data_IF_153678731563
#
_entry.id   IF_153678731563
#
_cell.length_a   1.000
_cell.length_b   1.000
_cell.length_c   1.000
_cell.angle_alpha   90.00
_cell.angle_beta   90.00
_cell.angle_gamma   90.00
#
_symmetry.space_group_name_H-M   'P 1'
#
loop_
_entity.id
_entity.type
_entity.pdbx_description
1 polymer ?
#
# COMPACT_ATOMS: atom_id res chain seq x y z
N UNK A 1 13.60 -8.67 -23.69
CA UNK A 1 13.23 -7.43 -23.45
C UNK A 1 14.27 -6.71 -22.87
N UNK A 2 14.20 -5.50 -23.34
CA UNK A 2 15.83 -4.10 -23.64
C UNK A 2 14.78 -2.68 -23.07
N UNK A 3 15.56 -2.49 -21.50
CA UNK A 3 15.33 -1.20 -21.25
C UNK A 3 16.33 -0.80 -21.23
N UNK A 4 15.86 1.15 -20.89
CA UNK A 4 17.01 1.97 -20.20
C UNK A 4 16.86 2.50 -19.00
N UNK A 5 17.47 2.90 -18.25
CA UNK A 5 17.66 3.16 -16.76
C UNK A 5 19.01 4.32 -16.75
N UNK A 6 18.89 5.07 -15.11
CA UNK A 6 20.14 5.65 -14.80
C UNK A 6 20.03 4.88 -13.28
N UNK A 7 21.90 4.35 -12.96
CA UNK A 7 21.93 2.88 -12.22
C UNK A 7 23.41 4.20 -11.44
N UNK A 8 22.97 4.91 -10.19
CA UNK A 8 24.07 5.53 -9.42
C UNK A 8 24.71 6.12 -10.17
N UNK A 9 23.58 7.28 -11.60
CA UNK A 9 24.39 8.28 -12.36
C UNK A 9 24.60 7.74 -13.66
N UNK A 10 24.87 6.47 -13.77
CA UNK A 10 25.31 5.86 -15.26
C UNK A 10 24.10 5.43 -16.12
N UNK A 11 24.12 5.82 -17.39
CA UNK A 11 22.97 5.24 -17.80
C UNK A 11 23.51 3.53 -18.30
N UNK A 12 22.21 3.08 -18.22
CA UNK A 12 22.48 1.81 -18.29
C UNK A 12 21.30 1.17 -19.52
N UNK A 13 21.70 0.14 -19.93
CA UNK A 13 21.07 -0.51 -20.86
C UNK A 13 20.63 -1.81 -20.10
N UNK A 14 19.85 -2.51 -19.76
CA UNK A 14 19.33 -4.19 -19.38
C UNK A 14 18.69 -4.84 -20.70
N UNK A 15 19.01 -5.66 -20.46
CA UNK A 15 18.73 -6.76 -21.61
C UNK A 15 18.47 -8.29 -20.83
N UNK A 16 17.31 -8.47 -20.41
CA UNK A 16 17.35 -9.81 -19.88
C UNK A 16 15.74 -10.08 -19.51
N UNK A 17 15.15 -11.24 -18.58
CA UNK A 17 13.77 -11.19 -18.58
C UNK A 17 12.43 -10.56 -18.28
N UNK A 18 11.99 -10.30 -18.53
CA UNK A 18 10.88 -9.18 -18.21
C UNK A 18 10.35 -9.30 -16.39
N UNK A 19 10.30 -10.42 -15.88
CA UNK A 19 10.37 -10.97 -14.47
C UNK A 19 11.62 -10.99 -13.68
N UNK A 20 12.72 -10.79 -14.28
CA UNK A 20 14.23 -10.35 -13.59
C UNK A 20 13.72 -9.07 -12.44
N UNK A 21 13.92 -9.36 -11.35
CA UNK A 21 14.02 -8.47 -10.30
C UNK A 21 14.96 -8.03 -10.35
N UNK A 22 14.62 -6.49 -9.81
CA UNK A 22 16.05 -5.52 -9.42
C UNK A 22 17.17 -5.88 -8.87
N UNK A 23 16.99 -6.57 -7.56
CA UNK A 23 17.73 -6.98 -6.77
C UNK A 23 18.43 -7.71 -7.49
N UNK A 24 18.16 -8.76 -8.02
CA UNK A 24 18.82 -10.10 -8.84
C UNK A 24 20.17 -9.57 -9.73
N UNK A 25 19.37 -8.56 -10.84
CA UNK A 25 20.10 -7.76 -11.73
C UNK A 25 21.19 -6.97 -10.99
N UNK A 26 21.19 -6.35 -9.79
CA UNK A 26 21.49 -5.41 -9.07
C UNK A 26 22.96 -6.52 -8.67
N UNK A 27 22.98 -7.63 -8.24
CA UNK A 27 23.56 -8.70 -7.51
C UNK A 27 24.59 -9.83 -8.21
N UNK A 28 23.36 -10.37 -9.29
CA UNK A 28 24.26 -11.32 -9.99
C UNK A 28 24.61 -11.01 -11.36
N UNK A 29 23.73 -9.78 -11.67
CA UNK A 29 24.26 -8.94 -13.31
C UNK A 29 25.71 -7.93 -12.98
N UNK A 30 26.01 -7.01 -12.05
CA UNK A 30 26.37 -5.57 -11.82
C UNK A 30 27.10 -5.74 -11.18
N UNK A 31 27.21 -6.98 -10.06
CA UNK A 31 28.05 -7.33 -8.82
C UNK A 31 27.72 -5.85 -7.54
N UNK A 32 27.05 -5.54 -7.93
CA UNK A 32 26.77 -4.29 -6.54
C UNK A 32 25.87 -5.04 -5.79
N UNK A 33 26.73 -5.74 -4.24
CA UNK A 33 26.47 -6.53 -3.79
C UNK A 33 26.12 -5.98 -2.31
N UNK A 34 25.70 -4.77 -2.09
CA UNK A 34 25.41 -3.53 -1.09
C UNK A 34 24.18 -3.82 -1.00
N UNK A 35 23.17 -3.77 -1.80
CA UNK A 35 22.07 -4.15 -1.78
C UNK A 35 21.79 -5.54 -1.52
N UNK A 36 21.38 -5.82 -0.07
CA UNK A 36 20.93 -6.96 0.63
C UNK A 36 19.67 -8.34 0.65
N UNK A 37 19.68 -9.25 0.18
CA UNK A 37 18.27 -10.11 0.68
C UNK A 37 18.51 -10.63 1.85
N UNK A 38 17.26 -10.34 2.11
CA UNK A 38 16.96 -10.40 3.68
C UNK A 38 16.03 -11.73 3.63
N UNK A 39 14.88 -11.47 3.05
CA UNK A 39 13.59 -12.30 2.74
C UNK A 39 12.95 -12.55 1.67
N UNK A 40 13.41 -11.38 0.17
CA UNK A 40 12.80 -11.59 -0.78
C UNK A 40 11.17 -11.57 -1.15
N UNK A 41 10.26 -10.70 -0.03
CA UNK A 41 9.18 -10.70 0.28
C UNK A 41 8.61 -9.16 0.28
N UNK A 42 9.46 -8.18 0.48
CA UNK A 42 9.51 -7.10 0.47
C UNK A 42 8.89 -6.65 2.08
N UNK A 43 9.40 -7.61 2.84
CA UNK A 43 9.29 -7.08 4.76
C UNK A 43 9.85 -6.60 5.21
N UNK A 44 11.07 -6.94 4.88
CA UNK A 44 12.38 -6.57 5.63
C UNK A 44 13.42 -5.32 5.33
N UNK A 45 12.75 -4.79 4.12
CA UNK A 45 14.07 -3.21 3.62
C UNK A 45 14.99 -3.82 3.50
N UNK A 46 16.01 -4.60 3.46
CA UNK A 46 17.38 -5.10 3.54
C UNK A 46 17.50 -4.71 1.79
N UNK A 47 16.71 -4.57 1.33
CA UNK A 47 16.86 -4.14 -0.05
C UNK A 47 16.11 -2.56 -0.80
N UNK A 48 16.09 -1.84 0.03
CA UNK A 48 15.63 -0.74 0.13
C UNK A 48 16.92 0.06 -1.12
N UNK A 49 16.30 0.24 -1.61
CA UNK A 49 16.88 1.72 -3.03
C UNK A 49 16.26 2.62 -2.55
N UNK A 50 16.62 3.70 -3.34
CA UNK A 50 15.76 4.64 -4.29
C UNK A 50 15.78 5.03 -5.53
N UNK A 51 14.37 5.07 -6.21
CA UNK A 51 14.03 5.71 -7.66
C UNK A 51 13.74 6.66 -7.72
N UNK A 52 13.93 7.47 -8.56
CA UNK A 52 13.24 9.10 -8.75
C UNK A 52 12.91 9.42 -10.39
N UNK A 53 11.43 9.26 -10.75
CA UNK A 53 10.75 9.73 -11.71
C UNK A 53 10.51 11.31 -11.84
N UNK A 54 9.39 11.31 -12.68
CA UNK A 54 9.01 12.63 -13.29
C UNK A 54 7.99 13.12 -11.62
N UNK A 55 7.44 11.88 -10.56
CA UNK A 55 6.81 12.22 -9.20
C UNK A 55 7.73 12.34 -8.11
N UNK A 56 9.00 12.38 -8.65
CA UNK A 56 9.96 12.76 -7.31
C UNK A 56 10.52 11.26 -6.81
N UNK A 57 11.14 11.38 -5.68
CA UNK A 57 12.16 10.04 -5.06
C UNK A 57 11.01 9.54 -4.34
N UNK A 58 11.34 7.90 -4.36
CA UNK A 58 10.60 6.76 -3.83
C UNK A 58 11.54 6.05 -3.22
N UNK A 59 11.77 5.37 -1.87
CA UNK A 59 12.12 4.38 -1.38
C UNK A 59 11.30 2.84 -1.87
N UNK A 60 12.13 1.98 -2.44
CA UNK A 60 11.45 0.91 -3.15
C UNK A 60 12.00 -0.31 -2.81
N UNK A 61 11.07 -1.47 -2.77
CA UNK A 61 12.06 -2.81 -2.33
C UNK A 61 12.68 -3.43 -3.89
N UNK A 62 13.87 -3.63 -3.82
CA UNK A 62 14.26 -3.93 -4.97
C UNK A 62 14.02 -5.86 -5.48
N UNK A 63 13.53 -6.23 -4.15
CA UNK A 63 13.12 -7.74 -4.47
C UNK A 63 11.71 -8.23 -4.75
N UNK A 64 11.21 -6.72 -5.35
CA UNK A 64 9.85 -6.97 -5.90
C UNK A 64 9.16 -6.21 -7.38
N UNK A 65 10.29 -5.32 -7.70
CA UNK A 65 10.76 -4.32 -8.04
C UNK A 65 11.23 -5.23 -9.52
N UNK A 66 10.63 -5.22 -10.67
CA UNK A 66 11.11 -6.08 -11.73
C UNK A 66 11.51 -4.71 -12.86
N UNK A 67 12.55 -5.43 -13.42
CA UNK A 67 13.47 -4.25 -14.36
C UNK A 67 12.53 -3.53 -15.52
N UNK A 68 11.34 -3.72 -16.01
CA UNK A 68 10.81 -3.14 -16.66
C UNK A 68 10.39 -2.06 -16.26
N UNK A 69 9.80 -1.85 -14.88
CA UNK A 69 8.83 -0.42 -14.25
C UNK A 69 9.96 0.38 -14.19
N UNK A 70 11.62 0.37 -14.30
CA UNK A 70 12.56 0.96 -14.16
C UNK A 70 13.10 2.59 -15.36
N UNK A 71 12.32 1.56 -15.88
CA UNK A 71 12.36 1.66 -17.68
C UNK A 71 12.16 3.68 -17.86
N UNK A 72 13.33 4.62 -18.05
CA UNK A 72 13.18 6.19 -18.02
C UNK A 72 13.28 6.58 -16.58
N UNK A 73 13.63 5.85 -15.20
CA UNK A 73 14.22 6.27 -14.13
C UNK A 73 15.62 5.87 -13.79
N UNK A 74 15.48 6.96 -12.38
CA UNK A 74 16.97 6.68 -11.78
C UNK A 74 16.89 6.26 -10.57
N UNK A 75 17.65 5.37 -10.73
CA UNK A 75 17.69 4.37 -9.32
C UNK A 75 19.63 4.69 -8.32
N UNK A 76 19.51 4.81 -7.34
CA UNK A 76 20.40 4.92 -6.38
C UNK A 76 20.41 3.69 -5.44
N UNK A 77 21.63 3.67 -5.29
CA UNK A 77 22.03 1.62 -4.75
C UNK A 77 22.82 2.45 -3.18
N UNK A 78 23.10 1.74 -2.00
CA UNK A 78 23.59 2.23 -1.25
C UNK A 78 25.37 2.41 -1.69
N UNK A 79 25.55 1.65 -2.50
CA UNK A 79 26.94 2.02 -3.04
C UNK A 79 26.90 3.52 -4.11
N UNK A 80 25.95 3.59 -4.66
CA UNK A 80 26.15 5.26 -5.39
C UNK A 80 25.50 6.23 -4.47
N UNK A 81 25.71 6.53 -2.88
CA UNK A 81 24.69 7.16 -2.24
C UNK A 81 26.12 8.25 -1.72
N UNK A 82 27.61 7.45 -1.63
CA UNK A 82 28.75 8.72 -1.51
C UNK A 82 29.15 9.17 -2.47
N UNK A 83 29.81 10.28 -2.30
CA UNK A 83 30.31 10.85 -3.40
C UNK A 83 32.16 10.92 -3.38
N UNK A 84 32.85 10.25 -3.94
CA UNK A 84 34.12 9.96 -3.86
C UNK A 84 34.53 9.46 -2.31
N UNK A 85 34.87 9.83 -1.47
CA UNK A 85 35.40 9.68 -0.04
C UNK A 85 34.31 10.52 0.70
N UNK A 86 33.47 11.40 0.40
CA UNK A 86 32.75 11.83 0.87
C UNK A 86 30.98 11.20 1.54
N UNK A 87 31.11 11.19 2.64
CA UNK A 87 29.77 10.24 3.19
C UNK A 87 28.49 11.20 3.14
N UNK A 88 27.35 10.80 2.80
CA UNK A 88 26.07 11.19 2.70
C UNK A 88 25.95 11.39 4.65
N UNK A 89 25.22 12.85 5.05
CA UNK A 89 24.95 13.28 6.23
C UNK A 89 24.25 12.00 6.99
N UNK A 90 23.12 10.81 6.48
CA UNK A 90 22.72 9.82 6.86
C UNK A 90 23.73 8.84 7.35
N UNK A 91 24.79 8.72 6.21
CA UNK A 91 26.03 7.53 6.92
C UNK A 91 26.84 7.82 7.74
N UNK A 92 27.11 9.51 7.60
CA UNK A 92 28.13 9.69 8.91
C UNK A 92 27.10 9.54 10.13
N UNK A 93 26.02 10.04 10.21
CA UNK A 93 25.36 10.24 11.68
C UNK A 93 24.77 8.36 12.55
N UNK A 94 25.00 7.65 11.59
CA UNK A 94 24.68 6.37 11.66
C UNK A 94 25.99 5.80 12.08
N UNK A 95 27.06 6.35 12.09
CA UNK A 95 28.13 5.80 12.27
C UNK A 95 28.44 6.33 13.60
N UNK A 96 28.33 8.02 13.94
CA UNK A 96 28.30 8.55 14.94
C UNK A 96 27.61 8.33 15.84
N UNK A 97 26.27 7.76 15.89
CA UNK A 97 25.09 7.39 16.96
C UNK A 97 24.88 6.12 16.65
N UNK A 98 26.17 4.77 16.74
CA UNK A 98 25.97 3.56 16.50
C UNK A 98 24.79 3.17 16.03
N UNK A 99 24.11 3.47 14.76
CA UNK A 99 23.25 2.87 14.55
C UNK A 99 23.29 1.53 13.18
N UNK A 100 24.47 0.90 13.70
CA UNK A 100 24.16 -0.38 13.08
C UNK A 100 25.19 -0.98 14.63
N UNK A 101 24.70 -2.70 14.20
CA UNK A 101 26.19 -3.80 15.00
C UNK A 101 26.26 -4.62 13.78
N UNK A 102 25.35 -5.77 13.46
CA UNK A 102 25.86 -6.67 12.52
C UNK A 102 26.36 -5.97 11.06
N UNK A 103 25.49 -4.84 10.68
CA UNK A 103 25.65 -4.41 9.40
C UNK A 103 25.01 -4.89 8.68
N UNK A 104 24.14 -6.08 8.86
CA UNK A 104 23.16 -6.34 7.23
C UNK A 104 21.89 -5.54 6.81
N UNK A 105 21.23 -5.32 8.04
CA UNK A 105 19.92 -4.04 7.98
C UNK A 105 20.53 -2.60 7.20
N UNK A 106 21.88 -2.07 7.47
CA UNK A 106 22.11 -1.08 7.48
C UNK A 106 22.40 -0.47 6.09
N UNK A 107 22.38 -1.52 4.99
CA UNK A 107 22.02 -0.45 3.83
C UNK A 107 20.90 -0.17 3.22
N UNK A 108 20.15 -1.04 3.69
CA UNK A 108 18.39 -0.98 3.61
C UNK A 108 17.51 0.82 4.35
N UNK A 109 18.29 0.76 5.48
CA UNK A 109 18.19 1.73 6.38
C UNK A 109 18.62 2.76 6.16
N UNK A 110 19.99 3.09 5.77
CA UNK A 110 20.72 4.34 5.11
C UNK A 110 19.93 4.36 3.82
N UNK A 111 18.96 3.65 3.25
CA UNK A 111 18.73 4.24 1.51
C UNK A 111 17.20 4.68 2.34
N UNK A 112 16.68 4.15 2.72
CA UNK A 112 15.48 5.08 3.60
C UNK A 112 15.55 6.42 4.05
N UNK A 113 16.55 6.28 5.23
CA UNK A 113 16.61 7.51 5.15
C UNK A 113 17.48 8.69 4.38
N UNK A 114 18.08 8.31 3.62
CA UNK A 114 18.67 9.16 2.53
C UNK A 114 17.54 9.34 1.95
N UNK A 115 16.45 8.39 1.05
CA UNK A 115 15.58 9.41 0.56
C UNK A 115 14.39 9.91 0.98
N UNK A 116 14.30 10.01 3.09
CA UNK A 116 13.20 10.71 3.51
C UNK A 116 13.81 12.11 3.86
N UNK A 117 15.61 12.43 3.72
CA UNK A 117 16.39 13.42 4.43
C UNK A 117 16.29 13.73 2.83
N UNK A 118 16.43 13.75 1.40
CA UNK A 118 15.94 14.41 -0.05
C UNK A 118 14.42 15.02 -0.23
N UNK A 119 13.46 14.02 0.87
CA UNK A 119 12.30 15.08 0.64
C UNK A 119 11.97 15.82 1.62
N UNK A 120 13.33 15.96 2.46
CA UNK A 120 12.46 16.97 3.95
C UNK A 120 11.42 15.99 4.67
N UNK A 121 11.19 14.84 4.89
CA UNK A 121 10.83 13.57 5.58
C UNK A 121 11.04 13.75 7.18
N UNK A 122 10.30 13.97 8.08
CA UNK A 122 10.90 13.39 9.33
C UNK A 122 10.11 12.79 10.01
N UNK A 123 9.11 11.86 9.60
CA UNK A 123 8.43 11.03 10.43
C UNK A 123 9.27 9.50 10.70
N UNK A 124 10.39 9.26 11.28
CA UNK A 124 11.21 8.20 11.11
C UNK A 124 10.45 7.20 11.42
N UNK A 125 9.54 7.09 12.45
CA UNK A 125 8.68 5.85 12.61
C UNK A 125 7.86 5.28 11.58
N UNK A 126 7.68 5.94 10.41
CA UNK A 126 6.88 5.41 9.10
C UNK A 126 7.19 5.21 8.46
N UNK A 127 8.85 6.29 8.09
CA UNK A 127 9.87 6.02 7.34
C UNK A 127 10.48 4.53 7.50
N UNK A 128 10.61 4.06 8.42
CA UNK A 128 11.47 2.90 8.90
C UNK A 128 10.47 1.55 9.50
N UNK A 129 9.55 1.81 9.20
CA UNK A 129 8.18 0.53 9.43
C UNK A 129 8.82 -0.20 8.83
N UNK A 130 8.90 0.03 7.66
CA UNK A 130 9.67 -1.36 6.32
C UNK A 130 11.46 -1.38 6.22
N UNK A 131 12.23 -1.10 7.48
CA UNK A 131 13.37 -1.76 7.82
C UNK A 131 13.41 -2.87 9.24
N UNK A 132 13.64 -4.40 9.18
CA UNK A 132 13.65 -4.61 10.13
C UNK A 132 15.23 -4.61 10.58
N UNK A 133 15.71 -4.32 11.93
CA UNK A 133 16.36 -4.66 11.99
C UNK A 133 16.52 -5.53 14.01
N UNK A 134 17.26 -6.52 13.76
CA UNK A 134 16.85 -7.25 14.98
C UNK A 134 18.53 -6.94 16.36
N UNK A 135 19.20 -5.86 15.49
CA UNK A 135 20.25 -6.48 16.73
C UNK A 135 20.32 -4.61 17.53
N UNK A 136 20.12 -3.31 16.98
CA UNK A 136 20.28 -2.53 17.42
C UNK A 136 19.34 -1.98 18.80
N UNK A 137 18.00 -2.56 18.30
CA UNK A 137 16.51 -1.76 19.28
C UNK A 137 16.11 -0.58 18.69
N UNK A 138 16.42 -0.06 17.31
CA UNK A 138 15.91 0.92 16.63
C UNK A 138 16.37 2.09 17.37
N UNK A 139 16.44 2.33 18.45
CA UNK A 139 17.37 4.13 19.40
C UNK A 139 18.16 4.06 18.80
N UNK A 140 19.01 3.72 18.29
CA UNK A 140 20.44 4.35 17.57
C UNK A 140 20.25 4.77 16.43
N UNK A 141 19.48 4.02 16.01
CA UNK A 141 19.04 4.48 14.19
C UNK A 141 18.29 5.42 14.16
N UNK A 142 16.86 5.87 15.10
CA UNK A 142 16.17 7.17 15.12
C UNK A 142 17.17 8.07 15.92
N UNK A 143 17.87 8.13 16.82
CA UNK A 143 19.12 9.44 16.52
C UNK A 143 19.66 9.59 15.60
N UNK A 144 20.30 9.06 14.67
CA UNK A 144 21.07 9.12 14.02
C UNK A 144 20.08 9.64 12.34
N UNK A 145 18.87 9.23 12.10
CA UNK A 145 17.90 9.62 11.85
C UNK A 145 17.47 11.61 12.16
N UNK A 146 17.15 11.59 13.68
CA UNK A 146 17.20 13.05 13.64
C UNK A 146 18.39 13.74 13.86
N UNK A 147 19.71 13.55 14.02
CA UNK A 147 21.04 14.42 13.77
C UNK A 147 20.76 14.13 12.10
N UNK A 148 20.43 13.73 10.94
CA UNK A 148 20.76 13.89 9.73
C UNK A 148 19.55 14.81 8.73
N UNK A 149 18.66 14.94 9.96
CA UNK A 149 17.21 16.06 9.67
C UNK A 149 17.62 17.48 9.19
N UNK A 150 18.84 17.84 10.21
CA UNK A 150 19.30 19.00 9.90
C UNK A 150 20.64 19.17 9.14
N UNK A 151 21.06 18.65 8.50
CA UNK A 151 21.98 18.59 7.26
C UNK A 151 21.41 18.65 6.33
N UNK A 152 22.60 20.27 5.20
CA UNK A 152 22.04 20.37 4.00
C UNK A 152 21.72 18.87 2.99
N UNK A 153 20.97 19.04 2.64
CA UNK A 153 20.60 17.48 1.46
C UNK A 153 22.19 18.49 0.44
N UNK A 154 22.58 16.96 0.48
CA UNK A 154 23.25 16.92 -0.82
C UNK A 154 23.25 17.24 -2.20
N UNK A 155 23.82 18.04 -3.10
CA UNK A 155 23.66 18.36 -4.42
C UNK A 155 23.65 17.24 -4.73
N UNK A 156 22.03 16.70 -5.48
CA UNK A 156 22.06 15.26 -5.38
C UNK A 156 22.37 15.31 -7.38
N UNK A 157 22.59 13.79 -8.08
CA UNK A 157 22.36 13.49 -9.47
C UNK A 157 20.64 13.97 -9.63
N UNK A 158 20.55 14.94 -9.75
CA UNK A 158 18.63 15.27 -11.03
C UNK A 158 18.43 14.18 -11.91
N UNK A 159 17.20 13.37 -11.45
CA UNK A 159 16.98 12.51 -12.16
C UNK A 159 16.53 13.64 -13.64
N UNK A 160 17.58 13.16 -14.65
CA UNK A 160 17.63 13.75 -15.92
C UNK A 160 17.13 13.20 -17.02
N UNK A 161 15.68 13.04 -17.45
CA UNK A 161 15.15 12.79 -18.15
C UNK A 161 15.81 12.07 -19.52
N UNK A 162 15.95 10.97 -20.31
CA UNK A 162 16.54 10.76 -21.58
C UNK A 162 15.56 9.91 -22.52
N UNK A 163 15.15 10.43 -23.47
CA UNK A 163 14.97 9.54 -24.87
C UNK A 163 15.35 8.48 -24.57
N UNK A 164 14.68 7.15 -24.60
CA UNK A 164 15.21 5.65 -25.09
C UNK A 164 14.39 4.88 -25.45
N UNK A 165 14.18 4.13 -26.56
CA UNK A 165 13.19 3.08 -26.64
C UNK A 165 13.27 2.15 -25.66
N UNK A 166 11.98 1.93 -25.27
CA UNK A 166 11.73 0.27 -24.58
C UNK A 166 11.51 -0.63 -25.14
N UNK A 167 11.82 -1.76 -25.66
CA UNK A 167 11.42 -3.19 -26.07
C UNK A 167 11.06 -4.40 -25.03
N UNK A 168 9.89 -3.52 -24.38
CA UNK A 168 8.90 -4.12 -23.20
C UNK A 168 7.43 -3.74 -23.95
N UNK A 169 6.40 -4.17 -23.83
CA UNK A 169 5.35 -4.32 -23.93
C UNK A 169 5.03 -3.59 -22.30
N UNK A 170 4.73 -2.31 -22.94
CA UNK A 170 4.32 -1.06 -21.77
C UNK A 170 3.28 -0.14 -22.53
N UNK A 171 2.37 -0.31 -22.35
CA UNK A 171 1.18 0.57 -23.24
C UNK A 171 1.56 2.27 -22.32
N UNK A 172 1.21 3.09 -23.03
CA UNK A 172 1.54 4.51 -22.23
C UNK A 172 -0.11 5.07 -22.18
N UNK A 173 -1.26 4.09 -22.88
CA UNK A 173 -2.57 4.76 -22.50
C UNK A 173 -3.61 3.72 -22.49
N UNK A 174 -4.69 4.38 -21.90
CA UNK A 174 -5.46 2.90 -21.09
C UNK A 174 -5.96 2.52 -22.92
N UNK A 175 -6.23 3.12 -23.82
CA UNK A 175 -6.79 2.86 -25.24
C UNK A 175 -5.70 1.57 -25.62
N UNK A 176 -4.24 2.11 -25.49
CA UNK A 176 -3.13 1.31 -25.61
C UNK A 176 -3.38 -0.18 -25.03
N UNK A 177 -3.44 -0.39 -23.59
CA UNK A 177 -4.01 -0.96 -22.72
C UNK A 177 -5.03 -1.96 -23.45
N UNK A 178 -6.20 -1.57 -23.19
CA UNK A 178 -7.14 -2.00 -23.94
C UNK A 178 -7.06 -3.31 -25.64
N UNK A 179 -6.48 -2.29 -26.03
CA UNK A 179 -6.03 -3.08 -27.45
C UNK A 179 -5.08 -4.21 -27.26
N UNK A 180 -4.18 -3.88 -26.53
CA UNK A 180 -2.99 -4.88 -26.21
C UNK A 180 -3.37 -6.20 -25.44
N UNK A 181 -4.38 -5.90 -24.17
CA UNK A 181 -4.89 -6.73 -23.39
C UNK A 181 -6.79 -7.52 -23.91
N UNK A 182 -7.05 -6.86 -25.26
CA UNK A 182 -7.87 -7.81 -25.77
C UNK A 182 -7.30 -8.86 -27.01
N UNK A 183 -5.52 -8.57 -27.28
CA UNK A 183 -5.22 -9.44 -28.05
C UNK A 183 -4.55 -10.71 -27.36
N UNK A 184 -4.55 -10.47 -26.04
CA UNK A 184 -3.49 -11.11 -24.56
C UNK A 184 -4.36 -11.18 -23.57
N UNK A 185 -5.57 -11.90 -23.87
CA UNK A 185 -6.23 -11.97 -22.22
C UNK A 185 -6.26 -12.74 -21.45
N UNK A 186 -4.91 -13.71 -21.46
CA UNK A 186 -4.66 -14.42 -20.15
C UNK A 186 -2.85 -13.74 -19.95
N UNK A 187 -2.58 -12.73 -20.39
CA UNK A 187 -1.53 -12.13 -19.84
C UNK A 187 -2.00 -10.85 -18.19
N UNK A 188 -0.60 -11.49 -17.55
CA UNK A 188 -0.97 -10.98 -16.30
C UNK A 188 -0.68 -9.25 -16.12
N UNK A 189 -1.48 -8.43 -15.74
CA UNK A 189 -1.56 -7.34 -15.56
C UNK A 189 -0.29 -7.02 -14.33
N UNK A 190 0.70 -6.17 -14.88
CA UNK A 190 1.63 -5.84 -13.31
C UNK A 190 1.87 -4.20 -13.15
N UNK A 191 1.29 -3.71 -12.30
CA UNK A 191 1.01 -2.65 -11.60
C UNK A 191 2.53 -2.67 -10.89
N UNK A 192 1.98 -2.22 -9.25
CA UNK A 192 3.11 -2.46 -8.63
C UNK A 192 4.10 -3.20 -8.45
N UNK A 193 3.81 -4.38 -8.64
CA UNK A 193 4.73 -5.92 -8.39
C UNK A 193 4.41 -6.56 -6.79
N UNK A 194 3.76 -5.65 -6.08
CA UNK A 194 4.24 -6.17 -4.36
C UNK A 194 3.38 -7.12 -4.34
N UNK A 195 1.88 -7.51 -4.97
CA UNK A 195 1.75 -9.08 -4.49
C UNK A 195 2.12 -10.36 -5.85
N UNK A 196 2.55 -9.43 -7.08
CA UNK A 196 2.65 -10.69 -8.62
C UNK A 196 4.16 -10.87 -8.03
N UNK A 197 5.09 -9.86 -7.94
CA UNK A 197 6.70 -10.48 -7.14
C UNK A 197 6.67 -11.50 -6.46
N UNK A 198 5.66 -11.96 -5.17
CA UNK A 198 5.76 -13.04 -4.26
C UNK A 198 5.56 -14.48 -4.98
N UNK A 199 5.04 -14.17 -6.44
CA UNK A 199 4.94 -15.34 -7.54
C UNK A 199 5.65 -15.58 -7.99
N UNK A 200 6.82 -14.80 -8.46
CA UNK A 200 8.20 -14.98 -8.81
C UNK A 200 8.84 -15.75 -7.50
N UNK A 201 9.03 -14.84 -7.10
CA UNK A 201 9.91 -15.11 -5.54
C UNK A 201 9.90 -15.99 -4.18
N UNK A 202 8.52 -16.80 -4.27
CA UNK A 202 8.25 -17.52 -3.58
C UNK A 202 7.44 -18.51 -3.59
N UNK A 203 6.88 -18.26 -4.91
CA UNK A 203 5.73 -19.57 -5.33
C UNK A 203 6.77 -19.86 -6.80
N UNK A 204 7.85 -19.69 -7.23
CA UNK A 204 8.80 -19.65 -8.32
C UNK A 204 7.73 -20.18 -9.38
N UNK A 205 7.05 -18.97 -9.81
CA UNK A 205 6.05 -19.26 -11.28
C UNK A 205 6.72 -18.68 -12.05
N UNK A 206 6.56 -19.29 -13.62
CA UNK A 206 7.29 -18.43 -14.29
C UNK A 206 5.90 -17.60 -15.06
N UNK A 207 6.21 -16.20 -15.15
CA UNK A 207 5.23 -15.61 -15.79
C UNK A 207 5.57 -14.94 -17.55
N UNK A 208 4.73 -15.93 -18.22
CA UNK A 208 5.30 -16.09 -19.70
C UNK A 208 4.69 -14.55 -20.28
N UNK A 209 3.55 -14.13 -20.36
CA UNK A 209 2.89 -12.72 -20.54
C UNK A 209 2.73 -12.34 -19.72
N UNK A 210 3.23 -11.17 -19.76
CA UNK A 210 2.99 -9.80 -18.82
C UNK A 210 2.67 -8.64 -19.36
N UNK A 211 1.82 -7.78 -18.63
CA UNK A 211 1.78 -6.51 -19.34
C UNK A 211 2.22 -5.50 -18.31
N UNK A 212 3.46 -4.73 -18.55
CA UNK A 212 3.68 -3.40 -17.79
C UNK A 212 2.50 -2.06 -17.51
N UNK A 213 2.14 -2.13 -15.87
CA UNK A 213 0.92 -0.97 -16.39
C UNK A 213 2.08 1.05 -16.25
N UNK A 214 3.22 0.39 -15.60
CA UNK A 214 3.95 1.79 -14.97
C UNK A 214 3.91 2.70 -16.00
N UNK A 215 3.42 2.90 -17.36
CA UNK A 215 3.52 3.70 -18.47
C UNK A 215 2.28 4.35 -18.75
N UNK A 216 1.01 3.56 -18.60
CA UNK A 216 -0.36 4.18 -18.86
C UNK A 216 -0.89 5.20 -17.83
N UNK A 217 -0.16 6.76 -18.21
CA UNK A 217 -0.54 7.45 -17.50
C UNK A 217 -1.48 8.09 -17.36
N UNK A 218 -2.34 7.71 -18.20
CA UNK A 218 -4.12 8.28 -18.01
C UNK A 218 -5.14 7.17 -16.94
N UNK A 219 -4.27 6.29 -15.96
CA UNK A 219 -4.28 5.52 -15.36
C UNK A 219 -4.22 5.91 -13.70
N UNK A 220 -3.16 7.05 -13.53
CA UNK A 220 -2.57 7.54 -12.73
C UNK A 220 -3.38 8.93 -12.02
N UNK A 221 -3.36 9.11 -10.70
CA UNK A 221 -3.71 10.37 -10.33
C UNK A 221 -4.83 10.32 -9.34
N UNK A 222 -5.65 11.51 -8.77
CA UNK A 222 -6.58 11.56 -8.64
C UNK A 222 -6.96 12.72 -9.27
N UNK A 223 -8.63 12.71 -9.85
CA UNK A 223 -9.74 13.89 -9.93
C UNK A 223 -10.47 14.19 -8.34
N UNK A 224 -10.04 15.30 -7.99
CA UNK A 224 -11.44 15.71 -7.04
C UNK A 224 -12.62 16.44 -7.35
N UNK A 225 -13.98 15.87 -7.13
CA UNK A 225 -15.13 16.99 -7.60
C UNK A 225 -15.14 17.35 -6.14
N UNK A 226 -16.91 18.38 -6.54
CA UNK A 226 -17.10 18.54 -5.37
C UNK A 226 -18.17 17.66 -4.48
N UNK A 227 -18.60 16.62 -4.94
CA UNK A 227 -19.06 15.28 -4.64
C UNK A 227 -18.45 14.27 -4.35
N UNK A 228 -17.19 13.95 -4.73
CA UNK A 228 -16.61 12.79 -4.99
C UNK A 228 -15.21 12.62 -4.95
N UNK A 229 -14.39 12.00 -5.00
CA UNK A 229 -12.88 11.39 -5.43
C UNK A 229 -13.41 10.58 -6.61
N UNK A 230 -11.95 10.95 -7.69
CA UNK A 230 -12.36 9.68 -9.06
C UNK A 230 -11.04 9.48 -8.66
N UNK A 231 -10.32 8.29 -7.99
CA UNK A 231 -9.20 7.42 -7.77
C UNK A 231 -8.79 6.48 -8.84
N UNK A 232 -7.81 6.97 -10.14
CA UNK A 232 -7.44 6.25 -11.11
C UNK A 232 -6.77 4.87 -10.45
N UNK A 233 -6.43 3.33 -11.62
CA UNK A 233 -6.44 2.43 -11.12
C UNK A 233 -4.48 2.59 -10.61
N UNK A 234 -3.77 3.31 -11.06
CA UNK A 234 -2.40 2.75 -11.06
C UNK A 234 -1.73 4.39 -9.91
N UNK A 235 -3.26 4.79 -9.07
CA UNK A 235 -2.69 5.74 -7.52
C UNK A 235 -1.95 5.22 -6.69
N UNK A 236 -0.96 5.17 -6.48
CA UNK A 236 -0.30 4.80 -5.29
C UNK A 236 -0.90 4.72 -4.22
N UNK A 237 -0.90 3.68 -3.12
CA UNK A 237 -1.84 3.48 -1.72
C UNK A 237 -0.93 5.05 -1.35
N UNK A 238 0.50 4.96 -1.34
CA UNK A 238 0.87 6.50 -0.56
C UNK A 238 0.28 7.46 -0.42
N UNK A 239 -0.49 8.00 -2.04
CA UNK A 239 -1.24 9.45 -1.76
C UNK A 239 -2.45 9.31 -0.96
N UNK A 240 -3.06 8.01 -1.04
CA UNK A 240 -4.29 8.04 0.10
C UNK A 240 -4.89 8.21 0.84
N UNK A 241 -3.06 8.66 1.77
CA UNK A 241 -2.42 8.50 3.10
C UNK A 241 -3.07 10.66 3.49
N UNK A 242 -2.52 11.40 2.89
CA UNK A 242 -2.79 12.72 2.55
C UNK A 242 -4.17 12.88 1.78
N UNK A 243 -5.12 12.37 0.50
CA UNK A 243 -6.12 12.48 0.47
C UNK A 243 -7.15 12.25 1.47
N UNK A 244 -7.26 11.18 2.41
CA UNK A 244 -8.46 10.86 3.31
C UNK A 244 -8.16 11.66 4.49
N UNK A 245 -7.15 12.13 4.95
CA UNK A 245 -6.51 12.15 6.14
C UNK A 245 -7.78 13.91 6.71
N UNK A 246 -8.12 14.48 5.50
CA UNK A 246 -9.22 15.94 5.80
C UNK A 246 -10.54 15.52 6.12
N UNK A 247 -10.64 14.56 5.64
CA UNK A 247 -12.25 13.74 5.79
C UNK A 247 -12.35 12.40 6.76
N UNK A 248 -11.53 11.42 6.67
CA UNK A 248 -11.37 10.62 7.88
C UNK A 248 -10.19 9.90 8.33
N UNK A 249 -9.76 10.86 9.36
CA UNK A 249 -8.42 10.67 10.31
C UNK A 249 -8.22 9.17 10.45
N UNK A 250 -9.41 7.90 10.72
CA UNK A 250 -8.75 6.74 10.84
C UNK A 250 -9.00 6.10 9.91
N UNK A 251 -9.60 6.60 8.48
CA UNK A 251 -8.64 5.82 7.24
C UNK A 251 -7.48 6.14 6.59
N UNK A 252 -7.35 7.55 6.75
CA UNK A 252 -5.92 7.74 6.75
C UNK A 252 -5.10 7.17 7.48
N UNK A 253 -4.88 6.87 9.25
CA UNK A 253 -4.06 6.01 10.05
C UNK A 253 -4.31 4.84 9.31
N UNK A 254 -5.39 4.06 8.91
CA UNK A 254 -5.24 2.37 7.87
C UNK A 254 -4.55 2.44 7.11
N UNK A 255 -4.17 3.71 6.40
CA UNK A 255 -3.64 3.50 5.19
C UNK A 255 -2.03 3.85 5.37
N UNK A 256 -1.65 4.64 6.59
CA UNK A 256 -0.37 4.81 7.35
C UNK A 256 0.18 3.36 7.33
N UNK A 257 -0.91 2.24 8.24
CA UNK A 257 -0.75 1.20 8.52
C UNK A 257 -0.67 0.52 7.30
N UNK A 258 -1.03 0.45 6.38
CA UNK A 258 -1.17 -0.19 4.90
C UNK A 258 0.67 -0.30 4.67
N UNK A 259 1.30 -1.76 4.41
CA UNK A 259 2.32 -2.40 4.88
C UNK A 259 3.35 -1.73 5.12
N UNK A 260 4.47 -1.16 4.53
CA UNK A 260 5.40 -0.19 4.71
C UNK A 260 5.31 1.10 3.44
N UNK A 261 6.35 2.34 3.80
CA UNK A 261 6.50 3.05 3.12
C UNK A 261 6.74 3.07 1.91
N UNK A 262 7.38 2.07 1.62
CA UNK A 262 8.44 1.35 0.65
C UNK A 262 7.08 0.20 -0.08
N UNK A 263 6.15 -0.37 0.05
CA UNK A 263 5.47 -1.05 -0.62
C UNK A 263 4.20 -0.33 -0.72
N UNK A 264 4.05 0.97 0.18
CA UNK A 264 2.90 1.99 -0.25
C UNK A 264 3.15 2.59 -1.72
N UNK A 265 4.27 3.25 -1.58
CA UNK A 265 5.25 3.86 -2.94
C UNK A 265 5.27 3.10 -4.19
N UNK A 266 5.24 1.64 -4.18
CA UNK A 266 4.85 0.96 -5.33
C UNK A 266 3.34 0.70 -5.74
N UNK A 267 3.05 -0.10 -4.45
CA UNK A 267 1.14 -0.53 -4.93
C UNK A 267 0.64 0.65 -5.20
N UNK A 268 -0.64 -0.52 -6.31
CA UNK A 268 -1.61 0.74 -6.54
C UNK A 268 -2.69 0.40 -5.95
N UNK A 269 -3.81 1.28 -5.90
CA UNK A 269 -5.17 1.17 -5.66
C UNK A 269 -6.40 -0.09 -6.40
N UNK A 270 -5.73 0.23 -7.69
CA UNK A 270 -6.53 -0.70 -8.56
C UNK A 270 -5.72 -2.21 -8.36
N UNK A 271 -4.55 -2.25 -8.22
CA UNK A 271 -3.58 -3.41 -7.74
C UNK A 271 -4.36 -4.05 -6.62
N UNK A 272 -4.90 -3.35 -5.22
CA UNK A 272 -5.12 -4.06 -4.28
C UNK A 272 -6.58 -4.73 -4.15
N UNK A 273 -7.35 -3.75 -4.99
CA UNK A 273 -8.74 -4.41 -5.30
C UNK A 273 -8.63 -5.62 -6.18
N UNK A 274 -8.04 -5.22 -7.55
CA UNK A 274 -7.79 -6.26 -8.83
C UNK A 274 -7.51 -7.89 -7.52
N UNK A 275 -6.54 -7.51 -7.07
CA UNK A 275 -5.82 -8.82 -6.20
C UNK A 275 -7.02 -9.63 -5.78
N UNK A 276 -8.30 -9.05 -5.26
CA UNK A 276 -9.14 -9.59 -4.88
C UNK A 276 -9.25 -10.69 -3.49
N UNK A 277 -8.27 -10.15 -2.22
CA UNK A 277 -7.51 -10.69 -1.13
C UNK A 277 -8.75 -10.25 -0.33
N UNK A 278 -9.15 -11.15 0.39
CA UNK A 278 -10.73 -10.94 1.65
C UNK A 278 -9.28 -10.20 2.94
N UNK A 279 -8.58 -10.02 2.77
CA UNK A 279 -7.40 -9.10 4.12
C UNK A 279 -6.64 -7.87 3.60
N UNK A 280 -7.23 -7.81 2.10
CA UNK A 280 -7.18 -6.61 1.68
C UNK A 280 -7.81 -5.10 2.43
N UNK A 281 -6.80 -4.28 2.87
CA UNK A 281 -7.08 -3.18 3.51
C UNK A 281 -7.87 -1.95 2.74
N UNK A 282 -8.13 -1.79 1.81
CA UNK A 282 -8.51 -0.61 1.00
C UNK A 282 -9.97 -1.03 0.78
N UNK A 283 -11.12 -2.53 0.42
CA UNK A 283 -12.12 -2.82 0.16
C UNK A 283 -13.15 -2.45 1.35
N UNK A 284 -12.67 -2.99 2.47
CA UNK A 284 -13.91 -2.75 3.61
C UNK A 284 -14.08 -1.32 3.50
N UNK A 285 -13.16 -0.12 4.19
CA UNK A 285 -13.66 0.97 3.98
C UNK A 285 -14.22 1.60 3.02
N UNK A 286 -13.42 1.54 1.73
CA UNK A 286 -14.04 1.46 0.14
C UNK A 286 -15.53 1.30 0.06
N UNK A 287 -16.09 0.16 0.68
CA UNK A 287 -16.99 -0.42 0.58
C UNK A 287 -18.36 0.29 1.62
N UNK A 288 -17.97 0.90 3.03
CA UNK A 288 -18.88 1.41 4.30
C UNK A 288 -18.83 2.68 3.23
N UNK A 289 -17.64 3.61 2.58
CA UNK A 289 -17.82 5.19 1.84
C UNK A 289 -19.08 4.73 0.76
N UNK A 290 -19.61 3.81 0.12
CA UNK A 290 -20.48 3.58 -0.55
C UNK A 290 -19.64 3.97 -2.11
N UNK A 291 -18.39 3.68 -1.98
CA UNK A 291 -17.43 3.29 -3.29
C UNK A 291 -18.16 2.87 -4.56
N UNK A 292 -18.05 2.96 -5.64
CA UNK A 292 -17.81 2.18 -6.89
C UNK A 292 -16.94 1.78 -7.87
N UNK A 293 -16.78 0.61 -8.44
CA UNK A 293 -15.76 0.38 -9.25
C UNK A 293 -16.13 0.45 -10.56
N UNK A 294 -15.33 1.35 -11.80
CA UNK A 294 -15.04 1.29 -13.23
C UNK A 294 -14.16 0.32 -13.62
N UNK A 295 -14.87 -0.61 -14.03
CA UNK A 295 -14.25 -1.65 -15.54
C UNK A 295 -14.06 -0.89 -16.88
N UNK A 296 -13.06 -1.38 -17.52
CA UNK A 296 -13.09 -1.57 -19.14
C UNK A 296 -12.37 -2.66 -19.71
N UNK A 297 -13.40 -2.51 -20.55
CA UNK A 297 -12.64 -3.55 -21.97
C UNK A 297 -12.86 -3.27 -22.93
N UNK A 298 -12.06 -2.98 -23.75
CA UNK A 298 -11.67 -2.36 -25.29
C UNK A 298 -12.58 -0.70 -25.35
N UNK A 299 -13.58 -0.39 -25.54
CA UNK A 299 -14.38 0.62 -25.76
C UNK A 299 -15.39 0.74 -24.47
N UNK A 300 -15.76 -0.13 -24.14
CA UNK A 300 -16.95 -0.67 -23.00
C UNK A 300 -15.94 -0.25 -21.67
N UNK A 301 -17.05 0.34 -20.44
CA UNK A 301 -17.16 0.64 -19.12
C UNK A 301 -18.18 0.45 -18.85
N UNK A 302 -18.15 -0.74 -17.53
CA UNK A 302 -19.23 -0.76 -16.72
C UNK A 302 -18.53 -0.25 -15.29
N UNK A 303 -19.74 0.20 -13.90
CA UNK A 303 -19.52 1.08 -13.14
C UNK A 303 -20.37 0.29 -12.27
N UNK A 304 -20.19 -0.23 -11.34
CA UNK A 304 -21.03 -1.16 -10.23
C UNK A 304 -20.32 -0.36 -8.76
N UNK A 305 -21.20 -0.85 -7.95
CA UNK A 305 -21.29 -0.73 -6.35
C UNK A 305 -19.44 -1.44 -6.38
N UNK A 306 -18.68 -1.16 -5.38
CA UNK A 306 -17.80 -1.93 -5.18
C UNK A 306 -17.32 -3.43 -4.71
N UNK A 307 -18.54 -3.57 -3.20
CA UNK A 307 -19.22 -5.10 -2.67
C UNK A 307 -19.20 -6.13 -4.28
N UNK A 308 -20.09 -5.58 -4.93
CA UNK A 308 -20.24 -6.44 -6.11
C UNK A 308 -19.13 -7.02 -7.01
N UNK A 309 -18.15 -6.71 -6.60
CA UNK A 309 -16.78 -6.75 -7.19
C UNK A 309 -16.49 -8.33 -6.87
N UNK A 310 -16.81 -8.64 -5.59
CA UNK A 310 -16.12 -9.53 -4.91
C UNK A 310 -16.90 -10.63 -4.70
N UNK A 311 -16.89 -11.68 -6.00
CA UNK A 311 -17.91 -12.66 -5.55
C UNK A 311 -17.82 -14.01 -4.49
N UNK A 312 -16.50 -14.23 -4.57
CA UNK A 312 -15.90 -15.57 -3.53
C UNK A 312 -14.50 -15.54 -3.63
N UNK A 313 -14.03 -15.85 -2.47
CA UNK A 313 -12.90 -16.15 -2.41
C UNK A 313 -11.96 -16.95 -3.65
N UNK A 314 -11.11 -15.60 -4.11
CA UNK A 314 -10.32 -15.71 -5.36
C UNK A 314 -10.76 -15.93 -6.85
N UNK A 315 -12.44 -15.24 -6.44
CA UNK A 315 -13.06 -14.58 -7.67
C UNK A 315 -13.82 -13.61 -7.54
N UNK A 316 -13.77 -12.75 -9.02
CA UNK A 316 -14.33 -11.60 -8.93
C UNK A 316 -15.20 -11.41 -10.19
N UNK A 317 -15.98 -10.29 -9.91
CA UNK A 317 -16.39 -10.36 -11.09
C UNK A 317 -15.88 -9.66 -12.24
N UNK A 318 -14.84 -10.19 -13.07
CA UNK A 318 -14.09 -9.14 -13.69
C UNK A 318 -13.83 -10.10 -15.11
N UNK A 319 -14.40 -9.54 -16.13
CA UNK A 319 -14.49 -10.53 -17.53
C UNK A 319 -13.03 -10.49 -18.30
N UNK A 320 -12.55 -11.45 -18.95
CA UNK A 320 -11.58 -11.65 -19.86
C UNK A 320 -11.67 -10.53 -20.80
N UNK A 321 -9.85 -10.03 -21.12
CA UNK A 321 -9.65 -8.77 -21.14
C UNK A 321 -9.98 -7.76 -20.22
N UNK A 322 -10.43 -7.60 -19.58
CA UNK A 322 -11.14 -5.99 -18.63
C UNK A 322 -10.03 -6.13 -17.05
N UNK A 323 -10.40 -4.71 -17.08
CA UNK A 323 -9.28 -3.87 -15.93
C UNK A 323 -9.81 -3.04 -15.39
N UNK A 324 -9.48 -2.95 -13.95
CA UNK A 324 -9.67 -1.41 -13.36
C UNK A 324 -9.26 -0.41 -13.79
N UNK A 325 -10.12 0.77 -13.98
CA UNK A 325 -9.92 1.65 -14.49
C UNK A 325 -10.27 2.97 -13.43
N UNK A 326 -11.26 2.84 -12.96
CA UNK A 326 -10.87 4.01 -11.37
C UNK A 326 -12.34 3.18 -10.62
N UNK A 327 -11.81 4.11 -9.65
CA UNK A 327 -12.62 3.66 -8.25
C UNK A 327 -13.18 5.24 -7.85
N UNK A 328 -14.31 5.19 -7.75
CA UNK A 328 -15.06 6.60 -7.15
C UNK A 328 -15.40 6.74 -5.52
N UNK A 329 -14.96 7.44 -5.20
CA UNK A 329 -15.37 7.28 -3.46
C UNK A 329 -16.26 8.67 -3.15
N UNK A 330 -17.56 8.73 -2.83
CA UNK A 330 -18.51 10.19 -2.47
C UNK A 330 -17.95 10.77 -1.45
N UNK A 331 -17.42 11.93 -1.37
CA UNK A 331 -17.33 12.45 0.15
C UNK A 331 -18.34 12.34 1.59
N UNK A 332 -19.25 12.12 0.54
CA UNK A 332 -20.53 11.87 1.82
C UNK A 332 -20.06 10.60 2.27
N UNK A 333 -19.68 9.64 1.80
CA UNK A 333 -19.42 8.57 2.90
C UNK A 333 -18.69 8.62 3.57
N UNK A 334 -17.67 9.52 3.22
CA UNK A 334 -16.25 9.45 4.36
C UNK A 334 -16.88 10.64 5.35
N UNK A 335 -17.37 11.34 5.46
CA UNK A 335 -17.72 12.32 6.90
C UNK A 335 -17.56 11.29 8.09
N UNK A 336 -18.96 10.67 8.20
CA UNK A 336 -19.15 9.34 9.95
C UNK A 336 -18.20 7.92 9.53
N UNK A 337 -17.31 8.08 8.36
CA UNK A 337 -16.39 6.76 8.54
C UNK A 337 -15.46 6.81 9.65
N UNK A 338 -15.37 5.56 10.40
CA UNK A 338 -14.61 5.11 10.89
C UNK A 338 -13.71 3.89 10.80
N UNK A 339 -12.59 3.32 10.32
CA UNK A 339 -11.81 2.52 9.76
C UNK A 339 -10.71 1.84 11.35
N UNK A 340 -10.93 0.63 11.38
CA UNK A 340 -10.10 0.08 12.95
C UNK A 340 -9.42 -1.38 11.51
N UNK A 341 -8.19 -1.09 12.04
CA UNK A 341 -7.28 -2.14 11.66
C UNK A 341 -6.49 -2.96 13.05
N UNK A 342 -6.81 -4.26 12.65
CA UNK A 342 -6.48 -5.04 13.94
C UNK A 342 -5.63 -6.38 13.52
N UNK A 343 -4.08 -6.36 14.10
CA UNK A 343 -3.03 -6.86 13.84
C UNK A 343 -2.02 -7.21 15.01
N UNK A 344 -1.79 -8.38 14.82
CA UNK A 344 -0.32 -8.82 15.97
C UNK A 344 0.71 -7.38 16.10
N UNK A 345 1.01 -7.12 15.06
CA UNK A 345 1.94 -5.73 15.16
C UNK A 345 1.24 -4.42 14.49
N UNK A 346 1.05 -2.96 15.02
CA UNK A 346 0.83 -2.03 14.13
C UNK A 346 1.26 -1.99 13.23
N UNK A 347 2.38 -1.66 12.80
CA UNK A 347 3.14 -1.15 11.72
C UNK A 347 3.27 -2.63 10.96
N UNK A 348 3.49 -2.62 9.56
CA UNK A 348 3.93 -3.58 8.30
C UNK A 348 3.12 -5.09 9.27
N UNK A 349 1.66 -5.15 8.90
CA UNK A 349 0.97 -6.34 9.20
C UNK A 349 -0.37 -6.22 8.82
N UNK A 350 -0.46 -7.54 8.59
CA UNK A 350 -1.79 -7.71 7.61
C UNK A 350 -3.05 -8.07 8.42
N UNK A 351 -3.77 -7.46 8.28
CA UNK A 351 -4.96 -7.30 9.13
C UNK A 351 -5.81 -8.86 9.78
N UNK A 352 -6.02 -9.18 11.10
CA UNK A 352 -6.74 -10.30 10.92
C UNK A 352 -8.09 -9.77 10.89
N UNK A 353 -8.71 -8.50 11.25
CA UNK A 353 -9.70 -7.86 11.06
C UNK A 353 -9.75 -6.35 10.74
N UNK A 354 -10.17 -6.48 9.43
CA UNK A 354 -10.05 -4.62 8.97
C UNK A 354 -11.93 -3.95 8.95
N UNK A 355 -12.35 -3.17 10.22
CA UNK A 355 -13.23 -3.16 10.28
C UNK A 355 -13.91 -1.91 9.86
N UNK A 356 -15.03 -1.39 8.81
CA UNK A 356 -15.38 0.01 8.87
C UNK A 356 -16.59 0.20 8.69
N UNK A 357 -16.81 1.46 9.89
CA UNK A 357 -18.02 1.85 9.99
C UNK A 357 -18.87 2.98 9.58
N UNK A 358 -19.85 3.75 8.79
CA UNK A 358 -19.94 4.38 8.70
C UNK A 358 -21.84 4.47 9.20
N UNK A 359 -22.23 5.53 9.89
CA UNK A 359 -23.35 5.08 10.71
C UNK A 359 -24.14 6.51 11.00
N UNK A 360 -24.99 6.94 10.14
CA UNK A 360 -25.40 7.99 10.66
C UNK A 360 -26.61 8.42 11.71
N UNK A 361 -26.31 9.21 12.39
CA UNK A 361 -27.43 9.43 13.27
C UNK A 361 -28.00 11.10 13.13
N UNK A 362 -29.60 11.04 13.12
CA UNK A 362 -30.11 12.31 12.80
C UNK A 362 -31.26 11.88 13.92
N UNK A 363 -31.74 13.11 15.09
CA UNK A 363 -32.76 13.02 16.09
C UNK A 363 -32.36 12.11 17.38
N UNK A 364 -30.80 11.67 17.52
CA UNK A 364 -31.02 10.60 18.64
C UNK A 364 -31.11 8.93 17.56
N UNK A 365 -31.38 9.16 16.83
CA UNK A 365 -32.21 7.53 16.10
C UNK A 365 -30.77 7.50 15.01
N UNK A 366 -30.51 6.00 14.97
CA UNK A 366 -29.59 5.40 13.29
C UNK A 366 -30.22 5.26 12.44
N UNK A 367 -30.29 6.08 11.29
CA UNK A 367 -30.84 6.67 10.17
C UNK A 367 -30.59 6.04 8.82
N UNK A 368 -28.69 5.49 8.70
CA UNK A 368 -27.93 4.20 7.91
C UNK A 368 -27.16 3.99 8.75
N UNK A 369 -26.70 2.73 8.38
CA UNK A 369 -25.79 1.99 8.40
C UNK A 369 -24.88 1.41 7.61
N UNK A 370 -23.83 1.62 7.33
CA UNK A 370 -22.79 0.85 5.96
C UNK A 370 -21.55 0.68 6.99
N UNK A 371 -21.64 -0.92 6.90
CA UNK A 371 -20.31 -1.77 8.22
C UNK A 371 -20.16 -2.88 7.05
N UNK A 372 -18.50 -3.02 7.27
CA UNK A 372 -17.87 -3.63 5.85
C UNK A 372 -16.70 -3.87 6.73
N UNK A 373 -16.64 -5.26 6.76
CA UNK A 373 -15.34 -6.02 7.39
C UNK A 373 -14.10 -6.68 6.14
N UNK A 374 -12.83 -6.84 6.36
CA UNK A 374 -11.75 -7.62 5.45
C UNK A 374 -11.72 -8.86 6.81
N UNK A 375 -11.39 -9.75 6.37
CA UNK A 375 -10.75 -10.63 7.50
C UNK A 375 -11.37 -11.93 8.42
N UNK A 376 -13.03 -11.17 7.62
CA UNK A 376 -13.97 -11.95 8.53
C UNK A 376 -14.87 -13.03 7.75
N UNK A 377 -14.86 -13.06 6.06
CA UNK A 377 -15.05 -13.89 5.40
C UNK A 377 -14.37 -13.85 4.00
N UNK A 378 -14.46 -14.91 3.41
CA UNK A 378 -13.92 -15.45 1.93
C UNK A 378 -13.67 -14.20 1.09
N UNK A 379 -14.64 -12.90 1.08
CA UNK A 379 -14.44 -11.75 0.39
C UNK A 379 -14.51 -10.68 1.73
N UNK A 380 -14.06 -9.75 1.52
CA UNK A 380 -14.50 -8.11 1.87
C UNK A 380 -15.84 -8.22 1.53
N UNK A 381 -16.87 -7.78 2.97
CA UNK A 381 -18.26 -7.92 2.91
C UNK A 381 -18.51 -7.38 3.96
N UNK A 382 -20.05 -6.34 4.08
CA UNK A 382 -20.87 -6.19 4.52
C UNK A 382 -21.69 -7.01 5.64
N UNK A 383 -21.87 -6.14 6.71
CA UNK A 383 -22.58 -6.93 8.02
C UNK A 383 -24.23 -6.33 7.75
N UNK A 384 -24.79 -6.91 6.87
CA UNK A 384 -26.22 -6.50 6.31
C UNK A 384 -27.06 -6.89 7.65
N UNK A 385 -26.84 -7.97 8.43
CA UNK A 385 -27.68 -8.21 9.41
C UNK A 385 -27.61 -7.41 10.91
N UNK A 386 -26.31 -7.01 11.28
CA UNK A 386 -25.69 -5.95 12.04
C UNK A 386 -26.46 -4.45 11.70
N UNK A 387 -26.59 -3.90 10.22
CA UNK A 387 -26.86 -2.97 10.08
C UNK A 387 -28.37 -2.68 10.07
N UNK A 388 -29.15 -3.80 9.58
CA UNK A 388 -31.11 -4.25 9.68
C UNK A 388 -31.26 -4.14 11.21
N UNK A 389 -30.32 -4.73 12.27
CA UNK A 389 -30.45 -4.72 13.84
C UNK A 389 -30.00 -3.40 14.17
N UNK A 390 -29.62 -2.46 13.49
CA UNK A 390 -28.98 -1.04 13.96
C UNK A 390 -29.92 0.03 13.38
N UNK A 391 -30.52 0.37 12.54
CA UNK A 391 -31.28 1.13 11.57
C UNK A 391 -32.53 1.15 12.16
N UNK A 392 -33.24 2.08 12.42
CA UNK A 392 -34.44 3.05 13.06
C UNK A 392 -34.25 2.97 14.60
N UNK A 393 -33.04 2.14 15.44
CA UNK A 393 -33.02 2.22 16.66
C UNK A 393 -32.12 3.52 17.62
N UNK A 394 -32.46 3.69 18.89
CA UNK A 394 -32.02 5.03 19.19
C UNK A 394 -30.45 4.49 19.15
N UNK A 395 -29.66 5.76 19.30
CA UNK A 395 -28.20 5.45 19.72
C UNK A 395 -27.69 5.24 20.97
N UNK A 396 -27.58 4.49 21.12
CA UNK A 396 -27.28 3.73 22.76
C UNK A 396 -26.62 3.22 22.83
N UNK A 397 -25.83 2.81 24.04
CA UNK A 397 -24.75 1.47 24.41
C UNK A 397 -26.01 -0.02 24.46
N UNK A 398 -27.41 0.09 24.83
CA UNK A 398 -28.52 -0.93 24.98
C UNK A 398 -28.36 -1.38 23.74
N UNK A 399 -28.75 -0.65 22.19
CA UNK A 399 -28.99 -0.68 21.02
C UNK A 399 -27.70 -1.46 20.35
N UNK A 400 -26.45 -0.53 20.60
CA UNK A 400 -25.43 -1.63 20.22
C UNK A 400 -25.26 -2.95 20.60
N UNK A 401 -25.38 -3.40 22.12
CA UNK A 401 -25.20 -4.72 22.57
C UNK A 401 -26.41 -5.86 21.99
N UNK A 402 -27.32 -5.33 22.15
CA UNK A 402 -28.50 -5.75 21.19
C UNK A 402 -28.06 -6.34 19.60
N UNK A 403 -27.39 -5.81 19.16
CA UNK A 403 -27.36 -5.88 18.00
C UNK A 403 -25.78 -6.82 17.56
N UNK A 404 -24.78 -7.26 18.94
CA UNK A 404 -23.54 -7.57 18.44
C UNK A 404 -23.72 -9.17 18.48
N UNK A 405 -24.82 -10.22 18.64
CA UNK A 405 -25.24 -11.44 18.21
C UNK A 405 -25.27 -11.53 16.80
N UNK A 406 -25.67 -10.49 16.16
CA UNK A 406 -26.12 -10.66 14.39
C UNK A 406 -24.62 -10.57 13.61
N UNK A 407 -23.58 -10.30 14.23
CA UNK A 407 -22.37 -10.44 13.83
C UNK A 407 -22.26 -12.17 13.47
N UNK A 408 -22.52 -13.16 14.22
CA UNK A 408 -22.50 -14.09 13.99
C UNK A 408 -23.38 -14.62 12.68
N UNK A 409 -24.42 -13.91 12.55
CA UNK A 409 -25.32 -14.79 11.15
C UNK A 409 -24.40 -14.01 9.76
N UNK A 410 -23.75 -12.75 10.03
CA UNK A 410 -23.27 -12.39 8.56
C UNK A 410 -21.81 -12.47 8.36
N UNK A 411 -20.96 -13.52 9.67
CA UNK A 411 -19.58 -14.03 9.64
C UNK A 411 -19.16 -14.96 10.34
N UNK A 412 -18.84 -16.21 9.32
CA UNK A 412 -18.07 -17.24 10.17
C UNK A 412 -16.40 -17.26 10.01
N UNK A 413 -16.16 -16.63 10.55
CA UNK A 413 -14.10 -16.38 10.15
C UNK A 413 -13.63 -17.83 10.47
N UNK A 414 -12.55 -18.06 9.90
CA UNK A 414 -11.81 -18.57 9.94
C UNK A 414 -10.88 -18.44 11.09
N UNK A 415 -10.04 -19.90 11.57
CA UNK A 415 -8.84 -19.66 12.39
C UNK A 415 -7.67 -19.86 11.88
N UNK A 416 -6.12 -18.99 12.17
CA UNK A 416 -5.34 -18.91 11.44
C UNK A 416 -3.77 -18.33 12.34
N UNK A 417 -2.93 -18.52 11.84
CA UNK A 417 -1.75 -18.59 12.81
C UNK A 417 -1.83 -16.42 13.14
N UNK A 418 -2.67 -15.54 12.60
CA UNK A 418 -3.02 -14.78 12.59
C UNK A 418 -3.88 -14.20 14.03
N UNK A 419 -5.07 -14.71 13.38
CA UNK A 419 -6.05 -15.12 15.21
C UNK A 419 -7.03 -16.09 14.80
N UNK A 420 -6.90 -16.36 16.55
CA UNK A 420 -8.51 -17.36 16.00
C UNK A 420 -9.82 -16.79 15.96
N UNK A 421 -11.02 -17.42 15.55
CA UNK A 421 -12.18 -17.69 14.92
C UNK A 421 -13.13 -16.69 15.72
N UNK A 422 -13.21 -17.11 17.14
CA UNK A 422 -13.79 -16.66 18.28
C UNK A 422 -12.84 -15.21 18.97
N UNK A 423 -11.79 -14.69 18.59
CA UNK A 423 -10.90 -13.68 18.42
C UNK A 423 -11.44 -12.69 17.73
N UNK A 424 -11.85 -12.91 16.14
CA UNK A 424 -11.78 -11.97 15.59
C UNK A 424 -13.48 -11.75 15.40
N UNK A 425 -14.49 -12.82 15.69
CA UNK A 425 -15.83 -12.41 16.11
C UNK A 425 -15.62 -11.17 17.54
N UNK A 426 -15.31 -11.67 18.31
CA UNK A 426 -14.97 -10.70 19.76
C UNK A 426 -14.79 -9.47 19.10
N UNK A 427 -13.58 -9.27 18.63
CA UNK A 427 -12.69 -7.88 17.60
C UNK A 427 -13.60 -7.54 17.05
N UNK A 428 -15.04 -8.01 16.15
CA UNK A 428 -15.76 -6.94 15.13
C UNK A 428 -16.98 -6.55 16.17
N UNK A 429 -17.19 -7.20 17.14
CA UNK A 429 -18.05 -6.67 18.14
C UNK A 429 -17.69 -5.54 18.62
N UNK A 430 -16.76 -5.51 19.38
CA UNK A 430 -15.67 -4.87 19.75
C UNK A 430 -15.59 -3.19 19.31
N UNK A 431 -15.33 -3.60 18.20
CA UNK A 431 -15.30 -2.32 16.96
C UNK A 431 -15.93 -1.57 16.73
N UNK A 432 -17.50 -2.38 16.94
CA UNK A 432 -18.74 -1.46 16.92
C UNK A 432 -18.86 -1.18 18.27
N UNK A 433 -18.53 -1.66 19.38
CA UNK A 433 -18.42 -0.57 20.51
C UNK A 433 -17.92 0.47 20.57
N UNK A 434 -16.72 0.23 20.48
CA UNK A 434 -15.49 1.19 20.03
C UNK A 434 -16.08 2.41 19.16
N UNK A 435 -16.53 2.27 18.15
CA UNK A 435 -17.49 3.43 17.39
C UNK A 435 -18.13 4.11 18.10
N UNK A 436 -19.36 3.26 19.10
CA UNK A 436 -19.90 3.88 19.77
C UNK A 436 -19.22 4.69 20.79
N UNK A 437 -18.59 4.36 21.64
CA UNK A 437 -17.39 5.00 22.30
C UNK A 437 -16.80 6.47 21.74
N UNK A 438 -16.05 6.66 20.59
CA UNK A 438 -15.38 7.29 20.07
C UNK A 438 -16.62 8.31 19.90
N UNK A 439 -17.86 8.16 19.40
CA UNK A 439 -18.84 8.99 18.90
C UNK A 439 -19.08 10.34 20.82
N UNK A 440 -18.96 8.80 21.53
CA UNK A 440 -19.20 9.92 23.00
C UNK A 440 -18.53 10.45 23.52
N UNK A 441 -16.68 10.70 22.60
CA UNK A 441 -15.94 11.41 23.12
C UNK A 441 -14.94 11.04 24.02
N UNK A 442 -14.83 9.94 24.00
CA UNK A 442 -14.41 9.24 25.02
C UNK A 442 -12.79 8.70 23.64
N UNK A 443 -11.60 8.65 24.59
CA UNK A 443 -10.44 7.97 23.73
C UNK A 443 -10.63 6.76 23.96
N UNK A 444 -9.94 6.07 22.39
CA UNK A 444 -10.17 4.67 22.41
C UNK A 444 -8.89 4.15 21.87
N UNK A 445 -8.00 4.69 21.25
CA UNK A 445 -6.99 4.58 20.55
C UNK A 445 -5.76 4.45 21.45
N UNK A 446 -4.98 3.51 21.37
CA UNK A 446 -4.00 2.83 22.42
C UNK A 446 -2.51 4.13 21.64
N UNK A 447 -3.20 4.44 20.27
CA UNK A 447 -1.71 5.40 19.92
C UNK A 447 -1.47 6.70 20.08
N UNK A 448 -2.76 6.72 20.68
CA UNK A 448 -3.11 8.53 21.24
C UNK A 448 -2.43 8.48 22.89
N UNK A 449 -2.03 7.54 23.00
CA UNK A 449 -1.62 7.46 24.28
C UNK A 449 -0.03 8.26 24.40
N UNK A 450 -0.47 9.06 25.27
CA UNK A 450 1.14 10.13 25.29
C UNK A 450 2.07 9.89 26.77
N UNK A 451 3.27 8.89 26.16
CA UNK A 451 4.06 8.74 27.40
C UNK A 451 3.94 10.44 28.62
N UNK A 452 3.34 10.09 30.29
CA UNK A 452 3.28 11.11 30.89
C UNK A 452 2.24 12.19 31.20
N UNK A 453 1.35 11.49 30.55
CA UNK A 453 -0.48 12.31 30.81
C UNK A 453 -0.84 11.86 32.02
#
# INVERSE_FOLDING_TARGET
MEITFRLNGDLVTASDAPTRTLLDYLRDTRGLTGTKEGCNEGDCGACTVMVEDESGKKPLNACILFLPQLHGKSVTTVEGLSKGDTLHPVQSAMIEEHGSQCGFCTPGIVMSLATAHARGETDHEDILAGNLCRCTGYAPILRAAKKAETAPIPEELEHIPFPAPAIVERPETADELAAIYALRPDATLIAGATDVGLWVTKQMRDLDEVIFLNGVEDLRGITETDEAFEIRAMTPIADLIALFKPYSPSLSEMYRRFASTQVRAAATLGGNIANGSPIGDSPPPLIAADATLTLRKGEERRTIPLEDFFIAYGKQDRGTSEFVESITVPKSGLTDLKVYKLSKRFDQDISAVCGAFNITVADGKITAARIAFGGMAGTPARAKTVEAALIGQPWSMDTIESALPAFATDFTPMSDMRASSAYRLSAAQNMLKRYFAESQGLTTSVLDVKEGA
#
